data_IF_385493845841
#
_entry.id   IF_385493845841
#
_cell.length_a   1.000
_cell.length_b   1.000
_cell.length_c   1.000
_cell.angle_alpha   90.00
_cell.angle_beta   90.00
_cell.angle_gamma   90.00
#
_symmetry.space_group_name_H-M   'P 1'
#
loop_
_entity.id
_entity.type
_entity.pdbx_description
1 polymer ?
#
# COMPACT_ATOMS: atom_id res chain seq x y z
N UNK A 1 -40.02 19.92 18.77
CA UNK A 1 -38.74 20.40 18.10
C UNK A 1 -37.35 19.75 18.99
N UNK A 2 -37.22 18.82 19.83
CA UNK A 2 -36.48 18.38 20.64
C UNK A 2 -35.38 17.09 20.53
N UNK A 3 -36.50 16.62 18.81
CA UNK A 3 -35.00 15.12 18.32
C UNK A 3 -34.45 15.50 17.33
N UNK A 4 -34.16 16.71 16.95
CA UNK A 4 -33.52 17.02 16.04
C UNK A 4 -31.48 17.62 16.68
N UNK A 5 -31.66 17.93 17.52
CA UNK A 5 -30.18 18.19 18.56
C UNK A 5 -29.61 17.07 19.17
N UNK A 6 -30.41 16.06 19.27
CA UNK A 6 -29.89 14.80 20.19
C UNK A 6 -29.26 13.80 19.08
N UNK A 7 -29.60 13.75 17.96
CA UNK A 7 -28.87 13.48 16.51
C UNK A 7 -28.03 14.25 15.87
N UNK A 8 -28.18 15.38 16.05
CA UNK A 8 -26.94 16.10 15.80
C UNK A 8 -25.56 16.09 16.80
N UNK A 9 -26.24 16.09 18.45
CA UNK A 9 -24.69 15.91 19.66
C UNK A 9 -24.16 14.61 19.24
N UNK A 10 -24.97 13.36 18.21
CA UNK A 10 -24.36 11.82 18.31
C UNK A 10 -23.85 11.80 17.74
N UNK A 11 -24.14 12.54 16.41
CA UNK A 11 -23.57 12.28 15.47
C UNK A 11 -21.68 12.82 15.75
N UNK A 12 -21.76 14.63 16.17
CA UNK A 12 -20.50 15.43 16.77
C UNK A 12 -19.88 14.41 17.60
N UNK A 13 -20.71 13.94 18.29
CA UNK A 13 -19.63 12.37 19.83
C UNK A 13 -19.23 11.76 18.96
N UNK A 14 -19.53 10.98 17.84
CA UNK A 14 -19.28 9.61 17.27
C UNK A 14 -18.06 10.29 15.93
N UNK A 15 -18.15 11.03 15.42
CA UNK A 15 -16.97 12.42 14.93
C UNK A 15 -15.71 12.55 15.61
N UNK A 16 -15.95 13.26 16.82
CA UNK A 16 -15.11 12.70 17.44
C UNK A 16 -14.20 11.72 18.23
N UNK A 17 -15.22 10.58 18.89
CA UNK A 17 -14.51 9.51 18.54
C UNK A 17 -13.45 8.83 17.72
N UNK A 18 -13.81 9.28 16.47
CA UNK A 18 -13.12 8.98 15.58
C UNK A 18 -11.97 9.44 14.81
N UNK A 19 -11.32 10.43 15.20
CA UNK A 19 -10.68 11.60 14.95
C UNK A 19 -9.69 11.55 16.08
N UNK A 20 -8.54 11.02 16.90
CA UNK A 20 -8.49 11.37 18.20
C UNK A 20 -7.20 12.55 17.49
N UNK A 21 -6.60 13.51 17.97
CA UNK A 21 -5.70 14.88 17.26
C UNK A 21 -4.51 14.26 17.85
N UNK A 22 -3.83 13.28 18.35
CA UNK A 22 -2.74 12.76 18.53
C UNK A 22 -2.39 12.10 17.57
N UNK A 23 -3.49 10.96 17.42
CA UNK A 23 -2.95 9.83 16.33
C UNK A 23 -3.30 10.33 15.23
N UNK A 24 -3.93 11.02 14.94
CA UNK A 24 -3.80 11.98 13.47
C UNK A 24 -2.78 12.90 13.33
N UNK A 25 -2.07 13.33 14.27
CA UNK A 25 -0.64 13.88 13.83
C UNK A 25 0.28 13.24 13.60
N UNK A 26 0.33 11.69 14.72
CA UNK A 26 1.62 10.89 14.68
C UNK A 26 1.25 9.92 13.14
N UNK A 27 0.24 9.84 12.63
CA UNK A 27 0.08 9.32 11.24
C UNK A 27 0.21 10.29 10.26
N UNK A 28 -0.12 11.19 9.99
CA UNK A 28 0.52 12.67 9.24
C UNK A 28 2.29 12.61 9.19
N UNK A 29 2.75 12.59 10.81
CA UNK A 29 4.27 12.90 10.59
C UNK A 29 4.82 11.67 9.88
N UNK A 30 3.89 10.36 10.32
CA UNK A 30 5.19 8.75 10.15
C UNK A 30 5.20 9.25 8.59
N UNK A 31 3.59 9.11 7.98
CA UNK A 31 3.73 8.86 6.47
C UNK A 31 4.15 10.19 5.53
N UNK A 32 4.25 11.54 5.95
CA UNK A 32 5.26 12.83 6.10
C UNK A 32 7.37 11.92 5.76
N UNK A 33 7.18 11.21 6.74
CA UNK A 33 8.83 11.00 6.79
C UNK A 33 8.76 10.09 5.82
N UNK A 34 7.91 9.20 5.54
CA UNK A 34 7.37 8.19 4.62
C UNK A 34 7.64 8.47 3.19
N UNK A 35 7.31 9.73 3.13
CA UNK A 35 7.48 10.42 1.33
C UNK A 35 8.86 10.61 1.25
N UNK A 36 9.42 11.69 2.56
CA UNK A 36 11.21 12.02 2.35
C UNK A 36 11.84 10.98 2.23
N UNK A 37 11.84 9.75 2.99
CA UNK A 37 12.66 8.46 2.68
C UNK A 37 12.44 7.92 1.52
N UNK A 38 11.24 7.95 0.93
CA UNK A 38 11.06 7.26 -0.54
C UNK A 38 11.36 8.20 -1.26
N UNK A 39 11.11 9.49 -1.19
CA UNK A 39 12.08 10.09 -2.26
C UNK A 39 14.06 9.75 -2.72
N UNK A 40 14.30 9.42 -1.07
CA UNK A 40 15.62 9.67 -0.80
C UNK A 40 16.22 8.29 -2.00
N UNK A 41 15.62 7.12 -1.21
CA UNK A 41 15.24 5.88 -1.64
C UNK A 41 15.27 5.82 -2.98
N UNK A 42 14.59 6.55 -3.35
CA UNK A 42 14.07 6.26 -5.21
C UNK A 42 15.08 7.32 -5.77
N UNK A 43 15.65 8.40 -5.59
CA UNK A 43 16.57 8.53 -6.41
C UNK A 43 17.85 7.00 -6.59
N UNK A 44 18.38 6.68 -5.45
CA UNK A 44 19.20 5.90 -4.99
C UNK A 44 18.73 4.64 -5.99
N UNK A 45 17.70 4.24 -5.68
CA UNK A 45 16.94 2.93 -6.92
C UNK A 45 17.00 3.55 -8.26
N UNK A 46 16.59 4.72 -8.68
CA UNK A 46 16.53 4.84 -10.19
C UNK A 46 18.00 5.08 -10.95
N UNK A 47 19.10 5.62 -9.88
CA UNK A 47 20.33 5.45 -10.43
C UNK A 47 21.13 4.18 -10.63
N UNK A 48 20.73 3.23 -9.56
CA UNK A 48 21.24 2.07 -9.70
C UNK A 48 20.70 1.46 -10.96
N UNK A 49 19.24 1.60 -11.45
CA UNK A 49 18.45 1.27 -12.47
C UNK A 49 18.79 1.82 -13.93
N UNK A 50 19.38 3.07 -13.20
CA UNK A 50 19.99 3.29 -14.62
C UNK A 50 21.49 3.21 -15.48
N UNK A 51 22.05 2.22 -14.51
CA UNK A 51 23.45 1.80 -14.22
C UNK A 51 23.69 0.13 -14.56
N UNK A 52 22.20 -0.51 -14.48
CA UNK A 52 21.84 -1.92 -14.80
C UNK A 52 21.98 -2.50 -16.14
N UNK A 53 22.06 -3.60 -16.38
CA UNK A 53 22.22 -4.26 -17.49
C UNK A 53 20.94 -4.15 -18.54
N UNK A 54 19.48 -3.45 -17.64
CA UNK A 54 18.85 -3.51 -18.92
C UNK A 54 18.07 -2.04 -18.41
N UNK A 55 18.80 -1.01 -18.30
CA UNK A 55 18.41 0.10 -17.76
C UNK A 55 17.04 0.80 -18.41
N UNK A 56 16.82 1.22 -19.49
CA UNK A 56 15.60 1.23 -19.90
C UNK A 56 14.18 0.44 -18.88
N UNK A 57 13.96 -0.60 -18.64
CA UNK A 57 12.97 -1.80 -18.44
C UNK A 57 13.58 -1.91 -16.89
N UNK A 58 14.44 -1.17 -16.59
CA UNK A 58 14.89 -1.63 -15.15
C UNK A 58 13.95 0.13 -14.26
N UNK A 59 14.47 1.28 -15.03
CA UNK A 59 13.94 2.54 -14.34
C UNK A 59 12.19 2.67 -14.80
N UNK A 60 11.96 2.10 -15.75
CA UNK A 60 10.45 1.84 -15.38
C UNK A 60 10.17 0.93 -14.45
N UNK A 61 10.59 0.01 -14.36
CA UNK A 61 9.68 -0.62 -13.47
C UNK A 61 9.97 -0.30 -11.68
N UNK A 62 10.86 0.32 -11.84
CA UNK A 62 11.35 0.84 -10.31
C UNK A 62 10.32 2.60 -10.27
N UNK A 63 10.19 3.27 -11.55
CA UNK A 63 9.30 4.17 -11.30
C UNK A 63 7.88 3.83 -10.93
N UNK A 64 7.46 2.64 -11.73
CA UNK A 64 6.05 2.15 -11.18
C UNK A 64 6.08 2.01 -9.63
N UNK A 65 7.43 1.21 -9.41
CA UNK A 65 7.03 0.94 -7.57
C UNK A 65 6.96 2.19 -7.20
N UNK A 66 7.59 3.14 -7.44
CA UNK A 66 7.93 4.81 -6.28
C UNK A 66 6.44 5.65 -6.58
N UNK A 67 5.79 5.44 -8.08
CA UNK A 67 5.02 5.54 -7.83
C UNK A 67 3.40 4.94 -7.22
N UNK A 68 3.51 3.80 -7.10
CA UNK A 68 2.49 3.21 -6.41
C UNK A 68 2.77 3.56 -4.77
N UNK A 69 4.24 3.75 -4.69
CA UNK A 69 4.47 3.63 -2.76
C UNK A 69 4.58 5.22 -2.15
N UNK A 70 5.10 6.31 -3.27
CA UNK A 70 4.46 7.66 -2.93
C UNK A 70 3.46 7.95 -2.72
N UNK A 71 2.24 8.01 -3.77
CA UNK A 71 0.98 7.60 -3.93
C UNK A 71 0.03 7.58 -2.55
N UNK A 72 0.74 6.05 -1.64
CA UNK A 72 0.35 5.57 -0.84
C UNK A 72 0.74 6.73 0.46
N UNK A 73 1.91 7.02 0.67
CA UNK A 73 2.05 7.66 1.68
C UNK A 73 1.81 9.45 1.57
N UNK A 74 1.71 9.68 0.17
CA UNK A 74 1.21 11.12 0.28
C UNK A 74 -0.26 11.04 0.50
N UNK A 75 -1.41 10.24 0.20
CA UNK A 75 -2.92 10.27 0.49
C UNK A 75 -3.02 9.45 1.68
N UNK A 76 -2.00 9.05 2.19
CA UNK A 76 -2.20 8.94 3.89
C UNK A 76 -1.99 10.10 4.59
N UNK A 77 -0.71 11.11 4.23
CA UNK A 77 -0.33 12.19 5.22
C UNK A 77 -1.53 13.43 4.62
N UNK A 78 -1.76 13.45 3.25
CA UNK A 78 -3.13 14.63 3.36
C UNK A 78 -3.80 14.30 4.07
N UNK A 79 -4.30 12.51 4.25
CA UNK A 79 -6.10 12.43 4.81
C UNK A 79 -5.50 12.93 5.94
N UNK A 80 -4.76 12.37 6.56
CA UNK A 80 -4.73 12.46 7.92
C UNK A 80 -4.47 14.06 8.32
N UNK A 81 -4.00 14.96 7.83
CA UNK A 81 -3.38 15.85 7.82
C UNK A 81 -5.00 16.95 7.67
N UNK A 82 -5.75 16.56 7.45
CA UNK A 82 -6.76 17.43 6.81
C UNK A 82 -7.96 17.13 7.72
N UNK A 83 -8.16 18.73 8.00
CA UNK A 83 -9.44 18.85 9.22
C UNK A 83 -10.71 18.09 8.90
N UNK A 84 -11.99 17.45 9.66
CA UNK A 84 -12.82 17.01 9.16
C UNK A 84 -13.67 17.47 8.35
N UNK A 85 -14.71 16.80 7.60
CA UNK A 85 -15.11 16.89 6.90
C UNK A 85 -15.31 16.56 5.35
N UNK A 86 -16.47 16.88 4.08
CA UNK A 86 -15.95 16.14 3.09
C UNK A 86 -15.04 15.61 2.38
N UNK A 87 -14.03 16.97 2.37
CA UNK A 87 -12.53 16.59 1.82
C UNK A 87 -12.06 15.29 2.66
N UNK A 88 -11.57 15.40 4.05
CA UNK A 88 -11.10 14.38 4.75
C UNK A 88 -11.74 12.90 4.34
N UNK A 89 -13.23 13.17 4.41
CA UNK A 89 -13.82 11.77 3.93
C UNK A 89 -13.21 11.28 2.33
N UNK A 90 -13.55 12.43 1.46
CA UNK A 90 -12.64 11.92 0.16
C UNK A 90 -11.02 11.69 0.21
N UNK A 91 -10.29 12.22 0.58
CA UNK A 91 -8.87 11.84 0.89
C UNK A 91 -8.88 10.25 1.10
N UNK A 92 -9.79 10.05 2.38
CA UNK A 92 -10.06 8.70 3.12
C UNK A 92 -9.93 7.91 1.98
N UNK A 93 -10.73 7.66 1.03
CA UNK A 93 -11.18 6.55 -0.10
C UNK A 93 -9.62 6.59 -1.10
N UNK A 94 -9.06 7.35 -1.65
CA UNK A 94 -7.60 7.36 -1.68
C UNK A 94 -6.51 7.11 -1.01
N UNK A 95 -7.03 7.34 0.63
CA UNK A 95 -6.08 6.69 1.10
C UNK A 95 -6.23 5.30 0.97
N UNK A 96 -7.19 4.57 1.12
CA UNK A 96 -7.23 3.48 1.19
C UNK A 96 -6.92 2.65 -0.51
N UNK A 97 -7.37 3.46 -1.34
CA UNK A 97 -7.20 3.06 -2.91
C UNK A 97 -5.68 2.78 -3.19
N UNK A 98 -4.85 4.07 -2.79
CA UNK A 98 -3.72 4.26 -2.81
C UNK A 98 -2.55 2.86 -1.89
N UNK A 99 -3.27 1.71 -1.19
CA UNK A 99 -2.70 0.62 -0.56
C UNK A 99 -2.64 -0.21 -1.92
N UNK A 100 -3.93 -0.67 -2.20
CA UNK A 100 -3.70 -1.37 -3.89
C UNK A 100 -2.98 -1.25 -4.67
N UNK A 101 -2.38 0.15 -4.77
CA UNK A 101 -1.46 0.50 -6.51
C UNK A 101 -0.21 0.32 -5.53
N UNK A 102 -0.39 0.82 -4.18
CA UNK A 102 1.52 0.02 -3.10
C UNK A 102 1.91 -1.23 -3.55
N UNK A 103 1.09 -2.07 -3.16
CA UNK A 103 1.09 -3.36 -3.77
C UNK A 103 1.63 -3.78 -4.93
N UNK A 104 0.89 -3.25 -6.19
CA UNK A 104 1.03 -3.32 -7.39
C UNK A 104 2.44 -2.85 -7.48
N UNK A 105 2.42 -1.66 -7.27
CA UNK A 105 3.99 -1.12 -7.22
C UNK A 105 5.16 -2.16 -7.19
N UNK A 106 4.98 -2.46 -5.83
CA UNK A 106 6.54 -3.00 -4.96
C UNK A 106 5.94 -4.60 -6.07
N UNK A 107 5.40 -5.08 -6.62
CA UNK A 107 5.67 -6.34 -7.24
C UNK A 107 5.97 -6.44 -8.63
N UNK A 108 5.87 -5.19 -9.56
CA UNK A 108 6.36 -5.08 -10.43
C UNK A 108 7.91 -5.00 -10.99
N UNK A 109 8.59 -4.48 -9.87
CA UNK A 109 10.45 -4.78 -10.21
C UNK A 109 10.75 -6.46 -9.72
N UNK A 110 9.85 -7.35 -9.34
CA UNK A 110 10.01 -8.46 -8.82
C UNK A 110 9.15 -9.77 -9.37
N UNK A 111 8.19 -9.01 -10.52
CA UNK A 111 7.66 -10.14 -11.76
C UNK A 111 8.50 -9.35 -12.88
N UNK A 112 8.57 -8.23 -12.85
CA UNK A 112 9.09 -8.07 -14.24
C UNK A 112 10.42 -7.49 -14.54
N UNK A 113 11.44 -7.79 -13.85
CA UNK A 113 12.86 -7.71 -13.83
C UNK A 113 13.61 -9.21 -13.49
N UNK A 114 12.88 -9.88 -12.15
CA UNK A 114 13.51 -11.27 -11.88
C UNK A 114 12.72 -12.36 -12.66
N UNK A 115 11.24 -12.19 -12.99
CA UNK A 115 10.56 -13.46 -13.24
C UNK A 115 10.04 -13.44 -14.44
N UNK A 116 10.02 -12.19 -15.42
CA UNK A 116 9.80 -11.88 -16.82
C UNK A 116 9.98 -13.31 -17.69
N UNK A 117 11.18 -13.78 -17.43
CA UNK A 117 11.94 -14.81 -18.53
C UNK A 117 11.07 -16.51 -17.63
N UNK A 118 10.32 -16.48 -16.68
CA UNK A 118 10.24 -17.32 -15.76
C UNK A 118 8.90 -18.03 -16.30
N UNK A 119 8.89 -18.57 -17.68
CA UNK A 119 7.62 -19.24 -18.58
C UNK A 119 6.21 -18.46 -18.38
N UNK A 120 6.33 -17.33 -18.10
CA UNK A 120 4.72 -16.79 -18.05
C UNK A 120 4.62 -16.62 -16.41
N UNK A 121 5.22 -16.59 -15.46
CA UNK A 121 5.09 -16.31 -13.94
C UNK A 121 4.80 -15.42 -13.72
N UNK A 122 5.84 -14.64 -14.39
CA UNK A 122 6.10 -12.80 -13.89
C UNK A 122 5.19 -12.00 -14.69
N UNK A 123 4.38 -12.43 -15.82
CA UNK A 123 3.90 -11.64 -16.56
C UNK A 123 1.98 -11.99 -15.76
N UNK A 124 2.10 -13.06 -15.35
CA UNK A 124 0.86 -13.34 -14.74
C UNK A 124 0.24 -13.18 -13.48
N UNK A 125 1.32 -12.71 -12.92
CA UNK A 125 1.32 -12.62 -11.34
C UNK A 125 1.12 -10.72 -11.59
N UNK A 126 2.22 -10.27 -12.48
CA UNK A 126 1.74 -8.89 -12.95
C UNK A 126 0.76 -8.33 -13.25
N UNK A 127 -0.17 -9.43 -14.48
CA UNK A 127 -1.54 -9.15 -15.20
C UNK A 127 -2.45 -8.82 -13.88
N UNK A 128 -2.57 -10.13 -12.96
CA UNK A 128 -3.22 -10.75 -11.87
C UNK A 128 -3.22 -9.29 -10.48
N UNK A 129 -1.84 -9.17 -10.12
CA UNK A 129 -2.17 -8.01 -9.20
C UNK A 129 -2.42 -6.66 -9.50
N UNK A 130 -2.52 -6.50 -11.18
CA UNK A 130 -2.17 -4.67 -11.32
C UNK A 130 -3.77 -4.96 -11.58
N UNK A 131 -4.85 -6.25 -12.18
CA UNK A 131 -5.76 -5.76 -12.31
C UNK A 131 -6.73 -5.86 -11.19
N UNK A 132 -6.37 -6.72 -10.27
CA UNK A 132 -7.37 -6.74 -8.91
C UNK A 132 -6.73 -5.30 -8.15
N UNK A 133 -5.52 -4.70 -8.38
CA UNK A 133 -5.17 -3.14 -7.75
C UNK A 133 -6.26 -2.34 -8.25
N UNK A 134 -6.36 -2.15 -9.48
CA UNK A 134 -7.18 -1.37 -10.54
C UNK A 134 -8.72 -1.53 -9.89
N UNK A 135 -9.14 -2.96 -9.81
CA UNK A 135 -10.73 -3.15 -9.07
C UNK A 135 -11.07 -2.58 -7.49
N UNK A 136 -9.74 -3.10 -6.92
CA UNK A 136 -9.72 -2.77 -5.76
C UNK A 136 -9.67 -1.09 -5.33
N UNK A 137 -9.22 -0.31 -6.07
CA UNK A 137 -8.60 1.40 -6.46
C UNK A 137 -10.24 1.43 -6.61
N UNK A 138 -10.65 1.40 -7.70
CA UNK A 138 -12.51 1.71 -8.13
C UNK A 138 -13.28 1.19 -6.56
N UNK A 139 -13.05 0.46 -6.03
CA UNK A 139 -14.20 -0.21 -5.23
C UNK A 139 -14.29 0.62 -3.55
N UNK A 140 -12.73 0.80 -3.69
CA UNK A 140 -12.42 1.87 -2.20
C UNK A 140 -13.47 3.21 -2.40
N UNK A 141 -13.82 4.08 -3.72
CA UNK A 141 -14.56 4.88 -3.78
C UNK A 141 -16.25 4.31 -3.66
N UNK A 142 -16.65 3.27 -3.60
CA UNK A 142 -17.93 2.72 -3.37
C UNK A 142 -18.26 3.08 -1.74
N UNK A 143 -19.48 3.39 -1.26
CA UNK A 143 -19.67 3.57 0.03
C UNK A 143 -19.52 1.94 1.01
N UNK A 144 -18.30 1.14 1.25
CA UNK A 144 -18.19 0.14 1.85
C UNK A 144 -18.80 0.39 3.76
N UNK A 145 -18.97 -0.14 4.42
CA UNK A 145 -19.58 -0.25 5.61
C UNK A 145 -18.05 0.58 6.15
N UNK A 146 -18.09 1.18 7.42
CA UNK A 146 -16.50 1.82 8.16
C UNK A 146 -15.66 0.83 8.66
N UNK A 147 -16.36 -0.47 8.88
CA UNK A 147 -15.14 -1.58 9.02
C UNK A 147 -15.40 -2.33 8.55
N UNK A 148 -15.03 -2.77 7.09
CA UNK A 148 -15.26 -3.68 6.54
C UNK A 148 -13.69 -4.62 6.58
N UNK A 149 -13.52 -5.38 7.27
CA UNK A 149 -11.80 -6.37 7.00
C UNK A 149 -12.04 -7.18 5.58
N UNK A 150 -12.63 -6.38 4.75
CA UNK A 150 -13.07 -7.43 3.32
C UNK A 150 -11.15 -6.68 2.58
N UNK A 151 -11.78 -5.10 2.69
CA UNK A 151 -10.53 -4.62 2.60
C UNK A 151 -9.00 -5.19 2.77
N UNK A 152 -9.12 -4.85 3.97
CA UNK A 152 -7.72 -6.11 5.03
C UNK A 152 -7.56 -7.70 3.86
N UNK A 153 -8.54 -7.98 4.14
CA UNK A 153 -8.23 -9.21 3.37
C UNK A 153 -8.14 -9.37 1.72
N UNK A 154 -8.53 -8.46 1.05
CA UNK A 154 -8.18 -8.28 -0.25
C UNK A 154 -6.59 -7.88 -0.12
N UNK A 155 -5.95 -7.10 0.86
CA UNK A 155 -4.87 -6.51 0.55
C UNK A 155 -3.68 -7.52 1.14
N UNK A 156 -4.10 -8.43 1.93
CA UNK A 156 -3.32 -9.66 2.05
C UNK A 156 -3.14 -10.85 1.46
N UNK A 157 -4.47 -11.00 0.53
CA UNK A 157 -4.65 -11.64 -0.93
C UNK A 157 -3.69 -11.57 -1.61
N UNK A 158 -3.30 -10.47 -2.10
CA UNK A 158 -3.49 -9.98 -3.15
C UNK A 158 -1.00 -10.05 -2.67
N UNK A 159 -0.96 -9.45 -1.34
CA UNK A 159 0.06 -9.56 -1.00
C UNK A 159 0.74 -10.89 -0.61
N UNK A 160 0.05 -11.94 -1.02
CA UNK A 160 0.06 -13.12 -0.98
C UNK A 160 0.18 -14.51 -1.59
N UNK A 161 0.07 -13.66 -2.87
CA UNK A 161 -0.13 -14.16 -4.38
C UNK A 161 1.36 -14.76 -4.88
N UNK A 162 2.45 -14.01 -4.20
CA UNK A 162 3.39 -14.42 -4.97
C UNK A 162 3.91 -15.49 -4.31
N UNK A 163 3.24 -16.09 -3.10
CA UNK A 163 3.16 -17.72 -2.62
C UNK A 163 3.28 -18.75 -3.64
N UNK A 164 2.27 -18.38 -4.46
CA UNK A 164 2.15 -19.34 -5.62
C UNK A 164 3.37 -19.54 -6.73
N UNK A 165 4.14 -18.98 -6.78
CA UNK A 165 5.39 -18.98 -7.57
C UNK A 165 6.48 -18.22 -6.54
N UNK A 166 6.50 -18.67 -5.54
CA UNK A 166 7.81 -18.71 -4.89
C UNK A 166 9.25 -19.69 -5.24
N UNK A 167 8.43 -21.02 -5.65
CA UNK A 167 9.96 -21.68 -6.44
C UNK A 167 10.69 -20.87 -7.55
N UNK A 168 9.69 -20.51 -8.86
CA UNK A 168 10.43 -19.45 -9.81
C UNK A 168 11.21 -18.39 -9.34
N UNK A 169 10.39 -17.85 -8.03
CA UNK A 169 10.85 -16.32 -8.02
C UNK A 169 12.51 -16.84 -7.06
N UNK A 170 12.53 -17.52 -6.67
CA UNK A 170 13.99 -18.15 -5.60
C UNK A 170 14.71 -18.83 -6.79
N UNK A 171 14.17 -19.52 -7.93
CA UNK A 171 15.06 -20.04 -8.89
C UNK A 171 15.89 -18.37 -9.45
N UNK A 172 14.95 -17.81 -10.09
CA UNK A 172 15.46 -16.79 -10.72
C UNK A 172 16.74 -15.88 -9.94
N UNK A 173 16.08 -15.66 -8.66
CA UNK A 173 17.03 -14.90 -7.99
C UNK A 173 18.16 -15.39 -7.47
N UNK A 174 18.11 -16.72 -7.31
CA UNK A 174 19.43 -17.43 -7.23
C UNK A 174 20.41 -17.61 -8.65
N UNK A 175 20.04 -17.54 -10.22
CA UNK A 175 20.65 -17.45 -11.21
C UNK A 175 21.03 -15.95 -11.12
N UNK A 176 20.51 -15.29 -10.56
CA UNK A 176 20.79 -13.42 -11.22
C UNK A 176 21.51 -13.11 -9.50
N UNK A 177 22.19 -14.05 -8.55
CA UNK A 177 23.25 -13.74 -7.63
C UNK A 177 22.51 -13.16 -6.86
N UNK A 178 20.67 -12.58 -6.69
CA UNK A 178 19.76 -12.18 -5.92
C UNK A 178 19.78 -12.87 -4.69
N UNK A 179 19.97 -13.78 -4.33
CA UNK A 179 19.66 -14.55 -2.93
C UNK A 179 19.48 -13.83 -2.21
N UNK A 180 20.30 -12.99 -1.59
CA UNK A 180 19.86 -12.19 -0.23
C UNK A 180 18.62 -11.39 -0.31
N UNK A 181 17.83 -11.05 -2.00
CA UNK A 181 16.72 -10.18 -1.73
C UNK A 181 15.39 -11.22 -1.21
N UNK A 182 15.23 -12.32 -1.44
CA UNK A 182 14.28 -13.16 -0.64
C UNK A 182 14.11 -13.13 0.51
N UNK A 183 14.91 -12.82 1.49
CA UNK A 183 14.88 -12.68 2.84
C UNK A 183 14.90 -11.45 3.63
N UNK A 184 14.77 -10.12 2.35
CA UNK A 184 14.45 -8.81 2.42
C UNK A 184 12.91 -8.93 1.76
N UNK A 185 12.27 -9.64 1.02
CA UNK A 185 11.24 -9.77 0.78
C UNK A 185 10.50 -10.88 1.73
N UNK A 186 10.94 -11.33 2.60
CA UNK A 186 9.97 -12.37 3.86
C UNK A 186 10.20 -10.94 4.38
N UNK A 187 11.19 -10.85 5.37
CA UNK A 187 11.24 -9.50 6.35
C UNK A 187 9.69 -8.58 5.99
N UNK A 188 9.94 -8.19 4.46
CA UNK A 188 8.76 -7.45 4.11
C UNK A 188 7.15 -7.26 4.09
N UNK A 189 6.88 -8.90 3.73
CA UNK A 189 5.69 -9.12 3.60
C UNK A 189 5.26 -9.61 5.63
N UNK A 190 6.44 -9.84 6.30
CA UNK A 190 6.10 -10.42 7.40
C UNK A 190 6.28 -8.86 8.23
N UNK A 191 6.46 -7.95 8.22
CA UNK A 191 6.42 -6.66 8.89
C UNK A 191 4.91 -6.03 8.14
N UNK A 192 4.71 -6.47 6.88
CA UNK A 192 3.29 -5.77 6.72
C UNK A 192 2.03 -6.77 6.99
N UNK A 193 1.95 -7.74 7.54
CA UNK A 193 0.64 -8.89 8.02
C UNK A 193 0.93 -8.21 9.64
N UNK A 194 2.18 -8.32 10.30
CA UNK A 194 2.06 -7.74 11.93
C UNK A 194 1.55 -6.16 11.58
N UNK A 195 1.55 -5.47 10.89
CA UNK A 195 1.03 -3.78 10.28
C UNK A 195 -0.67 -4.32 10.43
N UNK A 196 -0.72 -5.11 9.39
CA UNK A 196 -2.49 -5.57 9.29
C UNK A 196 -2.96 -6.23 10.51
N UNK A 197 -2.42 -7.24 11.13
CA UNK A 197 -2.43 -7.52 12.35
C UNK A 197 -2.94 -6.05 13.65
N UNK A 198 -2.32 -5.54 13.62
CA UNK A 198 -2.30 -4.04 14.20
C UNK A 198 -3.34 -3.26 13.95
N UNK A 199 -3.97 -2.85 12.78
CA UNK A 199 -4.48 -2.47 12.29
C UNK A 199 -5.90 -2.96 12.68
N UNK A 200 -5.96 -4.06 12.38
CA UNK A 200 -7.65 -5.37 12.71
C UNK A 200 -7.64 -5.40 14.22
N UNK A 201 -6.67 -4.65 15.16
CA UNK A 201 -7.07 -4.81 16.66
C UNK A 201 -7.52 -3.73 17.07
N UNK A 202 -9.18 -4.12 17.75
CA UNK A 202 -10.09 -2.67 17.93
C UNK A 202 -8.97 -1.97 19.35
N UNK A 203 -8.62 -1.55 19.45
CA UNK A 203 -7.65 -0.56 20.24
C UNK A 203 -8.78 0.05 21.51
N UNK A 204 -9.26 -0.29 22.36
CA UNK A 204 -9.95 0.45 23.55
C UNK A 204 -9.13 1.55 24.04
N UNK A 205 -9.07 2.47 23.85
CA UNK A 205 -8.94 3.45 24.63
C UNK A 205 -9.66 3.97 25.92
N UNK A 206 -9.29 3.26 26.75
CA UNK A 206 -9.52 3.52 28.42
C UNK A 206 -9.43 5.26 29.07
#
# INVERSE_FOLDING_TARGET
MYLCGSNQSRKETLENKRYNNVEEWANTLSHGAGILLGVIAGYVLLAKAAAGVEPKWAVACVTVYLFGMLSSYVSSTWYHGSRPGKLKELLRKFDHGAIYLHIAGTYTPFTLLVMRHAGGWGWGIFSFVWLSAIVGFILSFKKLKEHSNLETICYIAMGACILVAMKPLMDHLAEMGAGPAFWWLIGGGASYIIGAVFYSLPVSYT
#
